data_IF_608254793116
#
_entry.id   IF_608254793116
#
_cell.length_a   1.000
_cell.length_b   1.000
_cell.length_c   1.000
_cell.angle_alpha   90.00
_cell.angle_beta   90.00
_cell.angle_gamma   90.00
#
_symmetry.space_group_name_H-M   'P 1'
#
loop_
_entity.id
_entity.type
_entity.pdbx_description
1 polymer ?
#
# COMPACT_ATOMS: atom_id res chain seq x y z
N UNK A 1 18.82 8.49 -5.18
CA UNK A 1 19.52 8.08 -4.02
C UNK A 1 20.82 7.06 -4.02
N UNK A 2 21.65 7.37 -3.10
CA UNK A 2 22.96 7.00 -3.42
C UNK A 2 22.55 5.27 -3.26
N UNK A 3 24.18 4.74 -3.36
CA UNK A 3 24.15 3.15 -2.81
C UNK A 3 23.91 3.26 -1.29
N UNK A 4 22.90 2.04 -1.52
CA UNK A 4 22.63 1.59 0.53
C UNK A 4 24.24 0.75 0.96
N UNK A 5 24.36 1.14 1.93
CA UNK A 5 25.32 0.22 3.17
C UNK A 5 24.67 -0.37 4.17
N UNK A 6 24.96 -1.23 4.35
CA UNK A 6 24.80 -2.07 5.80
C UNK A 6 25.72 -1.83 6.56
N UNK A 7 25.39 -1.66 7.68
CA UNK A 7 26.42 -1.07 8.94
C UNK A 7 26.04 -1.93 10.31
N UNK A 8 27.00 -3.26 10.51
CA UNK A 8 26.66 -3.63 11.96
C UNK A 8 26.85 -2.64 13.20
N UNK A 9 25.98 -2.93 14.31
CA UNK A 9 25.89 -1.66 15.28
C UNK A 9 25.69 -2.56 16.46
N UNK A 10 26.41 -2.06 17.74
CA UNK A 10 25.77 -2.66 19.31
C UNK A 10 24.52 -3.00 19.42
N UNK A 11 23.77 -2.30 18.38
CA UNK A 11 22.03 -2.25 18.67
C UNK A 11 21.58 -2.58 17.75
N UNK A 12 22.28 -4.16 16.35
CA UNK A 12 21.79 -4.23 15.73
C UNK A 12 21.91 -3.68 13.97
N UNK A 13 21.72 -4.00 12.93
CA UNK A 13 22.36 -3.63 11.72
C UNK A 13 20.95 -2.23 11.78
N UNK A 14 22.31 -1.31 10.88
CA UNK A 14 21.60 0.05 10.29
C UNK A 14 22.44 0.21 8.73
N UNK A 15 21.43 0.81 8.13
CA UNK A 15 21.13 1.35 6.42
C UNK A 15 21.32 2.22 6.57
N UNK A 16 22.72 2.24 5.73
CA UNK A 16 22.84 3.87 5.62
C UNK A 16 22.83 4.23 4.04
N UNK A 17 22.34 5.59 3.99
CA UNK A 17 22.50 6.29 2.36
C UNK A 17 22.44 7.89 2.12
N UNK A 18 22.29 8.17 1.29
CA UNK A 18 21.92 9.83 0.78
C UNK A 18 21.36 9.76 -0.20
N UNK A 19 20.58 10.97 0.10
CA UNK A 19 19.23 11.61 -0.49
C UNK A 19 19.25 13.04 -1.14
N UNK A 20 18.97 13.21 -2.44
CA UNK A 20 19.57 14.50 -2.98
C UNK A 20 18.26 15.02 -2.81
N UNK A 21 18.26 16.50 -2.02
CA UNK A 21 17.02 17.49 -1.76
C UNK A 21 15.99 17.22 -2.94
N UNK A 22 16.11 17.28 -4.20
CA UNK A 22 14.97 17.02 -4.95
C UNK A 22 14.20 15.83 -5.10
N UNK A 23 14.84 14.47 -4.60
CA UNK A 23 14.05 13.60 -4.22
C UNK A 23 13.76 13.25 -2.90
N UNK A 24 14.19 13.86 -2.16
CA UNK A 24 13.33 13.68 -0.89
C UNK A 24 11.85 14.89 -1.34
N UNK A 25 11.95 16.05 -1.44
CA UNK A 25 10.86 16.35 -2.22
C UNK A 25 10.00 15.65 -2.93
N UNK A 26 10.46 14.96 -3.72
CA UNK A 26 9.59 14.04 -4.48
C UNK A 26 9.15 12.99 -4.02
N UNK A 27 9.65 12.24 -2.60
CA UNK A 27 8.90 11.04 -2.24
C UNK A 27 8.24 11.89 -1.48
N UNK A 28 8.58 12.68 -0.43
CA UNK A 28 7.40 13.75 0.04
C UNK A 28 6.37 13.82 -0.46
N UNK A 29 5.97 14.44 -1.39
CA UNK A 29 5.25 14.32 -2.23
C UNK A 29 4.44 13.17 -2.63
N UNK A 30 4.65 12.14 -3.22
CA UNK A 30 4.44 11.05 -3.84
C UNK A 30 4.21 10.15 -1.95
N UNK A 31 4.44 9.95 -1.59
CA UNK A 31 3.74 9.21 -0.49
C UNK A 31 2.73 9.82 0.34
N UNK A 32 3.27 11.73 0.79
CA UNK A 32 1.62 12.20 0.89
C UNK A 32 0.37 12.51 0.24
N UNK A 33 0.21 12.23 -1.21
CA UNK A 33 -0.53 11.72 -2.27
C UNK A 33 -1.15 10.51 -1.58
N UNK A 34 -0.18 9.27 -1.86
CA UNK A 34 -0.65 7.98 -1.03
C UNK A 34 -1.24 8.18 0.22
N UNK A 35 -0.68 8.76 0.77
CA UNK A 35 -1.64 8.53 2.35
C UNK A 35 -3.19 9.07 2.20
N UNK A 36 -3.02 10.50 1.39
CA UNK A 36 -4.50 10.88 1.16
C UNK A 36 -4.95 10.54 0.88
N UNK A 37 -4.86 9.05 -0.38
CA UNK A 37 -5.63 8.65 -1.22
C UNK A 37 -6.16 7.07 0.44
N UNK A 38 -5.26 6.76 0.50
CA UNK A 38 -5.68 5.59 2.00
C UNK A 38 -6.49 6.58 2.96
N UNK A 39 -6.23 7.52 3.38
CA UNK A 39 -7.29 8.35 4.29
C UNK A 39 -8.71 8.66 3.97
N UNK A 40 -8.85 8.92 2.97
CA UNK A 40 -10.20 9.25 2.10
C UNK A 40 -10.64 7.98 2.03
N UNK A 41 -10.33 6.57 1.87
CA UNK A 41 -10.56 5.69 1.70
C UNK A 41 -11.03 5.03 2.83
N UNK A 42 -10.47 5.06 4.40
CA UNK A 42 -10.42 4.62 5.81
C UNK A 42 -12.09 5.60 5.90
N UNK A 43 -11.82 6.95 5.86
CA UNK A 43 -13.10 8.11 6.29
C UNK A 43 -14.53 7.75 5.39
N UNK A 44 -14.15 7.21 4.07
CA UNK A 44 -15.38 6.59 3.20
C UNK A 44 -16.11 5.85 4.14
N UNK A 45 -15.46 4.78 4.75
CA UNK A 45 -16.16 3.34 5.00
C UNK A 45 -16.82 3.87 5.96
N UNK A 46 -18.43 3.01 5.06
CA UNK A 46 -19.51 3.28 6.54
C UNK A 46 -19.83 2.74 8.03
N UNK A 47 -19.81 3.70 8.72
CA UNK A 47 -20.19 4.05 10.38
C UNK A 47 -20.98 2.59 10.42
N UNK A 48 -20.56 1.48 11.65
CA UNK A 48 -20.68 0.44 11.60
C UNK A 48 -21.30 0.93 13.49
N UNK A 49 -22.72 0.43 13.62
CA UNK A 49 -23.18 0.57 14.72
C UNK A 49 -22.45 -0.46 15.44
N UNK A 50 -22.15 -1.96 15.49
CA UNK A 50 -21.41 -2.90 16.00
C UNK A 50 -20.07 -2.63 16.44
N UNK A 51 -19.24 -1.67 15.55
CA UNK A 51 -18.04 -0.94 15.85
C UNK A 51 -18.19 -0.13 17.09
N UNK A 52 -19.02 0.91 17.11
CA UNK A 52 -19.57 1.64 18.62
C UNK A 52 -19.39 0.97 19.57
N UNK A 53 -20.03 -0.94 19.48
CA UNK A 53 -20.34 -1.55 20.74
C UNK A 53 -18.79 -2.39 20.91
N UNK A 54 -18.24 -2.91 19.85
CA UNK A 54 -17.16 -3.95 19.85
C UNK A 54 -15.67 -3.48 19.73
N UNK A 55 -15.71 -2.04 19.40
CA UNK A 55 -14.43 -1.91 18.99
C UNK A 55 -13.93 -2.19 17.94
N UNK A 56 -14.61 -3.25 17.09
CA UNK A 56 -13.54 -3.73 16.14
C UNK A 56 -14.33 -2.97 14.73
N UNK A 57 -13.11 -2.26 14.33
CA UNK A 57 -13.77 -1.67 12.96
C UNK A 57 -13.71 -2.20 11.86
N UNK A 58 -15.06 -2.18 10.82
CA UNK A 58 -15.28 -2.43 9.68
C UNK A 58 -14.93 -1.93 8.56
N UNK A 59 -13.94 -2.20 8.08
CA UNK A 59 -13.69 -1.56 6.71
C UNK A 59 -14.79 -1.76 5.41
N UNK A 60 -14.97 -0.72 4.24
CA UNK A 60 -15.60 -0.75 2.98
C UNK A 60 -15.83 -2.05 2.91
N UNK A 61 -17.31 -2.42 2.46
CA UNK A 61 -17.54 -3.30 1.79
C UNK A 61 -17.38 -3.53 0.39
N UNK A 62 -17.49 -2.13 -0.52
CA UNK A 62 -17.69 -2.20 -1.95
C UNK A 62 -15.87 -1.89 -2.42
N UNK A 63 -15.53 -2.42 -3.53
CA UNK A 63 -14.70 -2.40 -3.75
C UNK A 63 -13.51 -1.52 -4.40
N UNK A 64 -12.78 -0.13 -4.20
CA UNK A 64 -12.08 0.33 -4.48
C UNK A 64 -12.49 1.01 -5.75
N UNK A 65 -13.35 2.53 -6.12
CA UNK A 65 -13.83 2.95 -7.17
C UNK A 65 -12.17 3.57 -8.07
N UNK A 66 -11.52 4.24 -7.51
CA UNK A 66 -10.37 4.50 -8.05
C UNK A 66 -9.21 3.53 -8.63
N UNK A 67 -8.67 3.17 -9.55
CA UNK A 67 -7.86 2.29 -10.15
C UNK A 67 -6.48 2.60 -9.27
N UNK A 68 -6.26 3.21 -8.74
CA UNK A 68 -4.66 3.33 -7.60
C UNK A 68 -5.25 2.61 -6.55
N UNK A 69 -6.26 3.08 -6.20
CA UNK A 69 -6.64 2.12 -4.75
C UNK A 69 -6.56 0.68 -4.94
N UNK A 70 -7.73 0.07 -6.09
CA UNK A 70 -7.91 -0.66 -6.32
C UNK A 70 -6.38 -1.57 -6.64
N UNK A 71 -5.13 -1.31 -7.05
CA UNK A 71 -4.09 -2.29 -7.45
C UNK A 71 -3.35 -2.03 -5.75
N UNK A 72 -3.84 -1.26 -4.76
CA UNK A 72 -2.83 -1.58 -3.56
C UNK A 72 -3.74 -2.59 -2.83
N UNK A 73 -5.21 -2.19 -2.73
CA UNK A 73 -6.17 -3.08 -2.37
C UNK A 73 -7.41 -3.59 -3.31
N UNK A 74 -6.54 -5.18 -3.88
CA UNK A 74 -7.31 -5.66 -4.70
C UNK A 74 -8.22 -6.45 -3.95
N UNK A 75 -9.24 -7.55 -4.77
CA UNK A 75 -10.22 -7.90 -4.34
C UNK A 75 -8.96 -9.65 -4.06
N UNK A 76 -9.83 -9.87 -2.70
CA UNK A 76 -8.87 -11.58 -1.97
C UNK A 76 -8.96 -12.30 -2.73
N UNK A 77 -9.95 -12.46 -2.95
CA UNK A 77 -10.36 -13.71 -4.50
C UNK A 77 -10.31 -13.35 -5.72
N UNK A 78 -9.89 -13.99 -6.73
CA UNK A 78 -10.30 -13.84 -8.39
C UNK A 78 -10.20 -15.08 -9.09
N UNK A 79 -11.09 -15.62 -8.98
CA UNK A 79 -11.72 -16.75 -9.98
C UNK A 79 -10.70 -16.52 -10.97
N UNK A 80 -10.16 -17.71 -12.08
CA UNK A 80 -10.18 -18.14 -13.09
C UNK A 80 -10.99 -18.48 -13.85
N UNK A 81 -11.09 -17.62 -14.96
CA UNK A 81 -12.36 -17.37 -16.17
C UNK A 81 -13.04 -16.61 -15.68
N UNK A 82 -13.21 -15.73 -14.88
CA UNK A 82 -14.21 -14.90 -13.95
C UNK A 82 -15.18 -14.49 -14.88
N UNK A 83 -14.98 -14.30 -16.50
CA UNK A 83 -15.82 -13.55 -17.21
C UNK A 83 -16.69 -14.72 -17.74
N UNK A 84 -16.16 -16.06 -17.59
CA UNK A 84 -16.88 -17.02 -17.63
C UNK A 84 -17.94 -17.38 -17.21
N UNK A 85 -18.26 -16.86 -15.29
CA UNK A 85 -19.23 -17.10 -14.57
C UNK A 85 -20.17 -16.69 -14.71
N UNK A 86 -21.23 -17.24 -14.61
CA UNK A 86 -22.84 -17.29 -14.46
C UNK A 86 -23.47 -16.49 -13.69
N UNK A 87 -23.89 -15.77 -13.52
CA UNK A 87 -24.41 -14.40 -13.06
C UNK A 87 -24.40 -14.47 -11.06
N UNK A 88 -24.82 -16.08 -11.05
CA UNK A 88 -25.05 -16.58 -9.49
C UNK A 88 -23.80 -16.63 -9.03
N UNK A 89 -22.63 -17.70 -9.78
CA UNK A 89 -21.37 -17.44 -8.98
C UNK A 89 -20.39 -16.11 -8.91
N UNK A 90 -20.99 -15.37 -10.23
CA UNK A 90 -20.78 -13.65 -9.93
C UNK A 90 -20.84 -13.27 -8.64
N UNK A 91 -22.01 -13.50 -8.14
CA UNK A 91 -22.33 -12.42 -7.31
C UNK A 91 -21.87 -13.02 -5.67
N UNK A 92 -21.77 -14.32 -6.05
CA UNK A 92 -20.88 -15.25 -4.77
C UNK A 92 -20.05 -14.82 -4.33
N UNK A 93 -19.07 -14.48 -5.66
CA UNK A 93 -17.44 -14.08 -5.74
C UNK A 93 -17.57 -12.43 -4.65
N UNK A 94 -18.64 -12.17 -5.32
CA UNK A 94 -18.58 -10.50 -5.09
C UNK A 94 -19.22 -10.20 -3.45
N UNK A 95 -19.36 -11.13 -3.01
CA UNK A 95 -20.10 -11.39 -1.83
C UNK A 95 -19.18 -11.78 -0.45
N UNK A 96 -18.47 -12.99 -1.33
CA UNK A 96 -17.35 -13.11 -0.56
C UNK A 96 -16.24 -12.20 -0.29
N UNK A 97 -15.77 -11.75 -1.39
CA UNK A 97 -14.88 -10.44 -1.23
C UNK A 97 -15.09 -9.36 -0.60
N UNK A 98 -16.87 -8.63 -0.31
CA UNK A 98 -16.81 -7.93 -0.06
C UNK A 98 -17.01 -8.18 1.52
N UNK A 99 -17.01 -9.34 2.20
CA UNK A 99 -17.12 -9.77 3.38
C UNK A 99 -15.66 -9.69 4.11
N UNK A 100 -14.68 -10.08 3.37
CA UNK A 100 -12.94 -10.25 3.21
C UNK A 100 -12.88 -9.19 3.46
N UNK A 101 -13.44 -8.16 2.60
CA UNK A 101 -12.68 -6.89 2.46
C UNK A 101 -13.31 -6.00 3.57
N UNK A 102 -14.62 -6.33 4.52
CA UNK A 102 -15.39 -5.66 5.72
C UNK A 102 -14.31 -5.94 6.71
N UNK A 103 -13.54 -7.08 6.69
CA UNK A 103 -12.88 -7.83 8.10
C UNK A 103 -11.48 -7.20 7.84
N UNK A 104 -11.18 -7.01 6.54
CA UNK A 104 -9.33 -6.92 6.96
C UNK A 104 -8.99 -5.57 5.77
N UNK A 105 -9.57 -4.83 5.28
CA UNK A 105 -9.41 -3.56 4.54
C UNK A 105 -8.55 -2.79 5.74
N UNK A 106 -9.32 -2.48 6.94
CA UNK A 106 -8.77 -1.51 7.84
C UNK A 106 -7.37 -1.79 8.42
N UNK A 107 -7.20 -3.00 8.70
CA UNK A 107 -5.72 -3.60 9.13
C UNK A 107 -4.61 -3.45 8.18
N UNK A 108 -4.72 -3.87 6.87
CA UNK A 108 -4.26 -3.49 6.00
C UNK A 108 -3.88 -1.62 5.45
N UNK A 109 -4.83 -1.36 5.20
CA UNK A 109 -4.74 0.24 5.30
C UNK A 109 -3.88 0.47 6.75
N UNK A 110 -3.96 0.58 7.89
CA UNK A 110 -3.28 0.92 8.98
C UNK A 110 -1.84 0.63 8.49
N UNK A 111 -2.06 -0.91 8.31
CA UNK A 111 -0.28 -1.27 7.98
C UNK A 111 0.16 -0.07 6.82
N UNK A 112 -0.20 -0.14 5.69
CA UNK A 112 0.08 0.91 4.38
C UNK A 112 0.48 2.24 4.91
N UNK A 113 -0.55 2.85 6.04
CA UNK A 113 -0.28 4.25 6.21
C UNK A 113 0.97 4.13 7.48
N UNK A 114 1.29 3.11 8.22
CA UNK A 114 2.37 3.57 9.13
C UNK A 114 3.40 3.59 8.33
N UNK A 115 3.46 2.55 7.57
CA UNK A 115 5.13 2.04 6.50
C UNK A 115 5.10 3.13 5.80
N UNK A 116 3.92 4.68 5.06
CA UNK A 116 4.02 5.58 4.84
C UNK A 116 5.07 5.90 5.85
N UNK A 117 3.68 6.42 6.77
CA UNK A 117 4.61 7.44 8.22
C UNK A 117 5.96 7.19 8.77
N UNK A 118 6.42 5.97 8.88
CA UNK A 118 7.64 5.78 8.99
C UNK A 118 8.77 6.23 7.81
N UNK A 119 8.37 6.23 6.74
CA UNK A 119 9.08 6.07 5.59
C UNK A 119 9.71 8.44 5.84
N UNK A 120 7.90 8.66 6.03
CA UNK A 120 8.58 10.27 6.03
C UNK A 120 9.35 10.83 7.31
N UNK A 121 8.88 10.41 8.60
CA UNK A 121 9.54 10.50 9.59
C UNK A 121 11.40 10.11 9.64
N UNK A 122 11.34 9.69 8.57
CA UNK A 122 12.90 9.11 8.79
C UNK A 122 13.62 9.28 7.60
N UNK A 123 12.41 10.59 6.47
CA UNK A 123 13.61 10.99 5.52
C UNK A 123 13.58 12.60 5.63
N UNK A 124 15.00 13.07 5.20
CA UNK A 124 15.94 13.92 5.76
C UNK A 124 14.50 15.65 5.01
N UNK A 125 14.75 16.18 5.58
CA UNK A 125 13.78 17.24 5.30
C UNK A 125 14.06 18.11 3.55
N UNK A 126 15.52 18.18 3.95
CA UNK A 126 16.23 18.97 2.75
C UNK A 126 17.04 17.95 1.80
N UNK A 127 16.75 16.62 2.24
CA UNK A 127 18.29 15.68 1.42
C UNK A 127 19.14 15.44 2.51
N UNK A 128 20.14 14.64 2.07
CA UNK A 128 21.21 14.62 2.95
C UNK A 128 21.81 13.41 3.28
N UNK A 129 22.39 12.87 4.52
CA UNK A 129 22.50 11.80 5.21
C UNK A 129 21.39 10.85 5.24
N UNK A 130 20.38 9.40 5.67
CA UNK A 130 19.97 9.44 6.26
C UNK A 130 20.37 7.78 6.45
N UNK A 131 20.35 7.34 7.94
CA UNK A 131 20.62 5.93 8.47
C UNK A 131 19.08 5.19 9.56
N UNK A 132 18.83 3.95 9.03
CA UNK A 132 17.56 3.86 9.20
C UNK A 132 17.86 2.38 9.87
N UNK A 133 17.09 2.24 11.18
CA UNK A 133 16.63 0.51 11.63
C UNK A 133 16.26 -0.43 10.66
N UNK A 134 16.29 -1.68 11.00
CA UNK A 134 15.94 -2.73 10.47
C UNK A 134 14.33 -2.56 10.19
N UNK A 135 13.96 -2.21 11.35
CA UNK A 135 12.43 -2.11 11.27
C UNK A 135 12.06 -0.80 10.11
N UNK A 136 12.86 0.36 10.37
CA UNK A 136 12.26 1.23 9.52
C UNK A 136 13.03 1.30 8.04
N UNK A 137 13.96 0.19 7.57
CA UNK A 137 14.30 -0.22 6.63
C UNK A 137 12.88 -1.02 5.75
N UNK A 138 12.13 -1.79 6.60
CA UNK A 138 11.41 -2.70 6.44
C UNK A 138 10.15 -1.63 5.84
N UNK A 139 9.63 -0.63 6.65
CA UNK A 139 8.47 0.10 6.22
C UNK A 139 8.82 1.27 5.30
N UNK A 140 10.41 1.34 4.64
CA UNK A 140 10.97 2.15 3.34
C UNK A 140 10.42 1.31 2.17
N UNK A 141 10.59 -0.90 2.95
CA UNK A 141 10.70 -1.37 1.34
C UNK A 141 8.90 -1.55 1.26
N UNK A 142 8.61 -1.31 1.90
CA UNK A 142 6.71 -1.64 1.85
C UNK A 142 5.63 -0.43 1.12
N UNK A 143 6.49 0.45 1.69
CA UNK A 143 6.23 2.10 1.23
C UNK A 143 6.53 2.31 -0.61
N UNK A 144 8.03 1.78 -0.55
CA UNK A 144 7.98 2.02 -1.90
C UNK A 144 7.48 0.76 -2.84
N UNK A 145 7.27 -0.26 -2.54
CA UNK A 145 6.48 -0.89 -3.19
C UNK A 145 5.18 -0.73 -3.47
N UNK A 146 4.56 -0.58 -2.71
CA UNK A 146 3.14 0.41 -2.44
C UNK A 146 3.12 1.56 -3.63
N UNK A 147 3.98 2.20 -3.82
CA UNK A 147 4.25 3.96 -4.34
C UNK A 147 4.05 2.75 -6.04
N UNK A 148 5.44 2.05 -6.12
CA UNK A 148 5.61 1.22 -7.61
C UNK A 148 4.75 0.64 -8.21
N UNK A 149 3.55 0.43 -7.06
CA UNK A 149 2.04 -0.10 -7.40
C UNK A 149 1.22 0.83 -7.86
N UNK A 150 1.09 1.95 -7.35
CA UNK A 150 0.19 3.26 -7.58
C UNK A 150 0.90 3.70 -8.51
N UNK A 151 1.77 4.07 -9.28
CA UNK A 151 2.47 4.76 -10.06
C UNK A 151 2.40 3.78 -11.00
N UNK A 152 2.40 2.31 -11.26
CA UNK A 152 2.35 1.84 -12.44
C UNK A 152 0.86 2.11 -13.18
N UNK A 153 -0.25 2.49 -12.07
CA UNK A 153 -0.89 2.28 -12.21
C UNK A 153 -1.64 4.17 -12.94
N UNK A 154 -1.30 4.83 -12.22
CA UNK A 154 -1.33 6.35 -12.77
C UNK A 154 -0.16 6.63 -14.29
N UNK A 155 0.95 5.78 -14.19
CA UNK A 155 1.56 5.82 -15.81
C UNK A 155 1.55 5.16 -16.65
N UNK A 156 0.22 3.96 -16.22
CA UNK A 156 -0.02 2.96 -17.72
C UNK A 156 1.16 2.26 -17.97
N UNK A 157 1.35 1.38 -16.66
CA UNK A 157 2.35 0.60 -17.15
C UNK A 157 1.62 -1.00 -17.10
N UNK A 158 1.79 -1.67 -18.08
CA UNK A 158 1.27 -2.20 -17.96
C UNK A 158 2.15 -3.76 -18.28
N UNK A 159 2.10 -4.73 -17.48
CA UNK A 159 2.95 -6.17 -17.45
C UNK A 159 2.71 -6.18 -18.98
N UNK A 160 4.13 -6.34 -19.22
CA UNK A 160 3.71 -7.47 -20.67
C UNK A 160 3.88 -8.69 -20.65
N UNK A 161 2.68 -8.74 -21.37
CA UNK A 161 2.29 -10.28 -21.68
C UNK A 161 3.30 -11.61 -21.45
N UNK A 162 3.32 -12.12 -20.49
CA UNK A 162 4.55 -13.27 -20.47
C UNK A 162 4.73 -13.97 -21.85
N UNK A 163 6.30 -13.94 -21.99
CA UNK A 163 6.13 -14.24 -23.89
C UNK A 163 6.19 -15.92 -23.79
N UNK A 164 5.13 -16.14 -25.06
CA UNK A 164 4.83 -17.62 -24.97
C UNK A 164 6.11 -18.31 -25.38
N UNK A 165 6.58 -18.59 -24.60
CA UNK A 165 7.79 -19.29 -24.72
C UNK A 165 7.63 -20.51 -26.19
N UNK A 166 8.02 -20.33 -27.19
CA UNK A 166 7.96 -21.41 -27.99
C UNK A 166 8.19 -22.73 -27.67
#
# INVERSE_FOLDING_TARGET
>A
MRKWKRVETDNGPRFRSAVAPHEAALLKHLVGAMLGLLNERESSSPPDELELITGIKTGNTQRPGDPTLRRLLPDFYMPDGKDQLDPAALDAVNSLNAALRSLHEPEIVDAKRSAAQQLLDTLPESGGRLELTEESANAWIAAFNDLRLALGVLLKIDRPAPERVP
#
